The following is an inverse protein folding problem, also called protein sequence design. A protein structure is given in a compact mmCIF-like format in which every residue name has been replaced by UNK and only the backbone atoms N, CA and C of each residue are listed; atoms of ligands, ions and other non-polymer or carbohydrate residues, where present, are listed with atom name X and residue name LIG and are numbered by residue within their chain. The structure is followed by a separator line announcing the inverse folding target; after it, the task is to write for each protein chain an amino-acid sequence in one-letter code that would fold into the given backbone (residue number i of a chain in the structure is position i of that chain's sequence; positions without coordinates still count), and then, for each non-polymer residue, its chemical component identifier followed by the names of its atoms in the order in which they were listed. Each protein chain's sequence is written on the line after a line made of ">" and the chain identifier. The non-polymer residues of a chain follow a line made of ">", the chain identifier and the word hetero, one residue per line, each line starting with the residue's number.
data_IF_549386238100
#
_entry.id   IF_549386238100
#
_cell.length_a   1.000
_cell.length_b   1.000
_cell.length_c   1.000
_cell.angle_alpha   90.00
_cell.angle_beta   90.00
_cell.angle_gamma   90.00
#
_symmetry.space_group_name_H-M   'P 1'
#
loop_
_entity.id
_entity.type
_entity.pdbx_description
1 polymer ?
#
# COMPACT_ATOMS: atom_id res chain seq x y z
N UNK A 1 -3.50 -8.62 -2.86
CA UNK A 1 -3.78 -10.12 -3.60
C UNK A 1 -2.73 -9.84 -4.74
N UNK A 2 -2.05 -10.55 -5.29
CA UNK A 2 -1.62 -10.57 -6.64
C UNK A 2 -2.07 -11.48 -7.62
N UNK A 3 -1.86 -10.94 -9.01
CA UNK A 3 -2.29 -11.75 -9.81
C UNK A 3 -1.52 -13.53 -10.14
N UNK A 4 -0.29 -13.31 -9.65
CA UNK A 4 0.37 -14.32 -9.27
C UNK A 4 -0.19 -15.47 -8.81
N UNK A 5 -0.40 -14.95 -7.61
CA UNK A 5 -0.64 -15.37 -5.95
C UNK A 5 -2.38 -16.21 -6.24
N UNK A 6 -3.20 -15.63 -7.49
CA UNK A 6 -4.41 -16.11 -8.05
C UNK A 6 -3.92 -17.21 -8.67
N UNK A 7 -2.77 -17.34 -9.84
CA UNK A 7 -3.39 -18.30 -10.67
C UNK A 7 -2.22 -19.25 -10.13
N UNK A 8 -1.12 -18.96 -9.21
CA UNK A 8 -0.35 -20.20 -8.21
C UNK A 8 -1.50 -21.36 -7.87
N UNK A 9 -1.96 -20.91 -7.59
CA UNK A 9 -3.48 -21.57 -6.81
C UNK A 9 -4.03 -22.46 -7.65
N UNK A 10 -4.15 -22.32 -8.62
CA UNK A 10 -5.12 -23.10 -9.89
C UNK A 10 -6.41 -22.30 -9.58
N UNK A 11 -6.62 -21.19 -9.75
CA UNK A 11 -7.39 -20.21 -10.47
C UNK A 11 -7.14 -19.91 -11.41
N UNK A 12 -8.45 -19.52 -12.71
CA UNK A 12 -8.49 -19.28 -13.86
C UNK A 12 -8.59 -17.71 -13.38
N UNK A 13 -8.03 -16.80 -14.34
CA UNK A 13 -8.68 -14.93 -14.31
C UNK A 13 -9.01 -14.64 -16.02
N UNK A 14 -10.23 -14.42 -15.77
CA UNK A 14 -10.67 -14.10 -17.01
C UNK A 14 -10.80 -12.51 -17.16
N UNK A 15 -10.47 -11.68 -17.64
CA UNK A 15 -10.39 -10.32 -18.07
C UNK A 15 -10.87 -10.02 -19.38
N UNK A 16 -12.31 -9.17 -18.98
CA UNK A 16 -13.18 -8.90 -19.93
C UNK A 16 -13.48 -7.26 -20.02
N UNK A 17 -13.66 -6.71 -20.94
CA UNK A 17 -13.85 -4.96 -21.01
C UNK A 17 -14.70 -4.18 -20.00
N UNK A 18 -15.30 -4.87 -19.09
CA UNK A 18 -15.65 -4.19 -18.12
C UNK A 18 -15.46 -4.72 -16.48
N UNK A 19 -14.87 -6.12 -16.59
CA UNK A 19 -14.81 -6.83 -15.37
C UNK A 19 -14.02 -8.27 -15.63
N UNK A 20 -13.16 -8.45 -13.96
CA UNK A 20 -12.71 -10.21 -14.34
C UNK A 20 -13.27 -11.09 -13.60
N UNK A 21 -12.98 -12.38 -14.09
CA UNK A 21 -14.05 -13.42 -13.24
C UNK A 21 -12.94 -14.01 -13.26
N UNK A 22 -12.95 -14.23 -11.71
CA UNK A 22 -12.15 -15.70 -11.13
C UNK A 22 -12.86 -16.67 -10.89
N UNK A 23 -12.14 -18.14 -11.50
CA UNK A 23 -12.68 -19.53 -11.58
C UNK A 23 -11.83 -20.12 -10.78
N UNK A 24 -12.22 -21.23 -10.11
CA UNK A 24 -11.61 -22.78 -9.05
C UNK A 24 -11.41 -23.40 -10.10
N UNK A 25 -10.54 -24.19 -10.07
CA UNK A 25 -10.29 -25.53 -10.39
C UNK A 25 -11.41 -26.54 -10.34
N UNK A 26 -12.51 -26.00 -10.09
CA UNK A 26 -14.06 -27.02 -10.71
C UNK A 26 -15.17 -26.12 -11.60
N UNK A 27 -14.11 -25.11 -12.11
CA UNK A 27 -15.06 -24.19 -12.85
C UNK A 27 -16.28 -23.25 -12.00
N UNK A 28 -16.54 -22.77 -10.80
CA UNK A 28 -17.08 -22.32 -9.94
C UNK A 28 -16.37 -21.04 -10.12
N UNK A 29 -17.52 -19.63 -10.09
CA UNK A 29 -16.76 -18.59 -10.41
C UNK A 29 -17.09 -18.18 -9.05
N UNK A 30 -15.65 -17.86 -8.69
CA UNK A 30 -15.66 -17.61 -6.94
C UNK A 30 -15.45 -16.48 -6.77
N UNK A 31 -15.10 -15.24 -7.48
CA UNK A 31 -15.42 -14.21 -7.54
C UNK A 31 -15.28 -13.07 -8.51
N UNK A 32 -16.17 -11.98 -8.46
CA UNK A 32 -16.29 -11.05 -9.92
C UNK A 32 -15.80 -9.92 -10.03
N UNK A 33 -14.99 -8.79 -10.48
CA UNK A 33 -14.48 -7.56 -10.18
C UNK A 33 -14.78 -6.39 -10.90
N UNK A 34 -14.75 -5.31 -10.95
CA UNK A 34 -15.36 -4.38 -12.07
C UNK A 34 -14.27 -4.06 -12.72
N UNK A 35 -14.23 -3.68 -13.56
CA UNK A 35 -13.20 -2.43 -13.81
C UNK A 35 -13.98 -0.84 -13.49
N UNK A 36 -12.80 0.10 -13.05
CA UNK A 36 -12.97 0.83 -12.51
C UNK A 36 -11.33 1.72 -12.87
N UNK A 37 -11.53 2.65 -13.70
CA UNK A 37 -10.05 3.71 -14.11
C UNK A 37 -8.99 2.65 -14.47
N UNK A 38 -9.21 1.80 -15.08
CA UNK A 38 -8.22 1.00 -15.76
C UNK A 38 -7.83 -0.09 -14.94
N UNK A 39 -8.19 0.24 -13.20
CA UNK A 39 -7.80 -1.03 -12.23
C UNK A 39 -9.06 -2.59 -12.37
N UNK A 40 -8.98 -3.55 -12.28
CA UNK A 40 -10.13 -4.62 -11.93
C UNK A 40 -9.82 -4.85 -10.32
N UNK A 41 -11.20 -4.07 -9.50
CA UNK A 41 -11.38 -3.65 -8.16
C UNK A 41 -11.68 -4.88 -7.77
N UNK A 42 -11.80 -5.71 -7.52
CA UNK A 42 -12.59 -6.65 -6.07
C UNK A 42 -12.96 -6.22 -5.06
N UNK A 43 -14.52 -6.37 -5.26
CA UNK A 43 -15.33 -5.91 -4.61
C UNK A 43 -14.98 -6.67 -2.96
N UNK A 44 -14.39 -5.95 -1.81
CA UNK A 44 -14.60 -5.78 -0.83
C UNK A 44 -15.59 -6.11 -0.14
N UNK A 45 -15.98 -8.19 0.11
CA UNK A 45 -16.56 -7.92 1.30
C UNK A 45 -16.07 -7.10 2.21
N UNK A 46 -16.96 -6.52 3.32
CA UNK A 46 -17.32 -5.43 4.54
C UNK A 46 -16.49 -6.34 5.18
N UNK A 47 -14.84 -6.76 4.96
CA UNK A 47 -13.76 -6.97 6.02
C UNK A 47 -13.59 -5.27 6.58
N UNK A 48 -13.61 -4.62 7.09
CA UNK A 48 -12.61 -3.35 7.89
C UNK A 48 -11.33 -3.79 7.92
N UNK A 49 -10.57 -3.06 6.57
CA UNK A 49 -9.04 -3.27 6.69
C UNK A 49 -8.56 -2.91 8.12
N UNK A 50 -8.41 -3.89 8.79
CA UNK A 50 -7.39 -3.58 10.31
C UNK A 50 -6.24 -3.12 9.77
N UNK A 51 -5.57 -2.30 9.46
CA UNK A 51 -4.54 -2.00 9.80
C UNK A 51 -3.34 -2.98 10.87
N UNK A 52 -3.05 -3.73 10.07
CA UNK A 52 -2.14 -4.66 10.93
C UNK A 52 -1.01 -3.57 11.44
N UNK A 53 -1.46 -2.62 12.82
CA UNK A 53 -0.15 -2.29 13.46
C UNK A 53 0.43 -3.23 14.08
N UNK A 54 1.21 -3.94 13.33
CA UNK A 54 2.54 -4.62 14.46
C UNK A 54 2.62 -3.82 15.23
N UNK A 55 1.90 -4.09 16.68
CA UNK A 55 2.56 -3.62 17.94
C UNK A 55 3.89 -4.16 18.37
N UNK A 56 4.67 -3.72 16.82
CA UNK A 56 6.55 -4.65 17.45
C UNK A 56 6.83 -3.78 18.62
N UNK A 57 7.41 -4.20 19.43
CA UNK A 57 8.75 -3.42 20.52
C UNK A 57 9.18 -2.39 20.05
N UNK A 58 9.30 -1.43 20.84
CA UNK A 58 10.08 -0.41 21.47
C UNK A 58 10.70 0.28 19.70
N UNK A 59 10.18 0.21 18.70
CA UNK A 59 10.84 0.88 17.73
C UNK A 59 11.50 2.06 17.93
N UNK A 60 12.62 2.30 17.65
CA UNK A 60 13.48 3.74 17.48
C UNK A 60 12.69 4.38 16.74
N UNK A 61 12.69 5.85 16.96
CA UNK A 61 12.00 7.22 16.18
C UNK A 61 12.53 7.13 14.86
N UNK A 62 13.85 7.05 14.90
CA UNK A 62 14.22 6.70 13.75
C UNK A 62 14.00 5.70 12.26
N UNK A 63 13.81 4.25 12.97
CA UNK A 63 13.45 3.42 11.59
C UNK A 63 11.66 3.66 11.40
N UNK A 64 10.62 4.60 12.69
CA UNK A 64 9.26 4.67 12.10
C UNK A 64 9.41 5.94 11.40
N UNK A 65 10.29 6.24 11.60
CA UNK A 65 10.23 7.77 10.22
C UNK A 65 11.00 7.37 9.37
N UNK A 66 12.21 6.32 8.75
CA UNK A 66 12.39 5.89 7.74
C UNK A 66 11.54 4.92 7.10
N UNK A 67 10.70 4.40 8.06
CA UNK A 67 9.45 3.44 7.45
C UNK A 67 8.68 4.60 6.88
N UNK A 68 8.46 5.56 7.34
CA UNK A 68 7.11 6.38 6.97
C UNK A 68 7.55 7.47 6.01
N UNK A 69 8.54 7.77 5.75
CA UNK A 69 9.18 8.81 4.88
C UNK A 69 10.59 8.22 3.58
N UNK A 70 10.95 6.72 4.40
CA UNK A 70 12.31 6.25 3.46
C UNK A 70 11.62 6.53 1.89
N UNK A 71 10.52 6.09 1.41
CA UNK A 71 10.02 6.47 0.21
C UNK A 71 9.79 7.65 -0.32
N UNK A 72 9.62 9.25 0.28
CA UNK A 72 9.37 10.15 -0.45
C UNK A 72 10.61 10.86 -0.92
N UNK A 73 10.53 12.05 -1.91
CA UNK A 73 11.60 12.23 -2.27
C UNK A 73 11.83 13.73 -1.77
N UNK A 74 13.17 14.20 -1.49
CA UNK A 74 13.71 15.16 -0.99
C UNK A 74 12.93 16.70 -0.70
N UNK A 75 12.18 16.86 -1.91
CA UNK A 75 11.04 17.99 -1.87
C UNK A 75 9.64 17.64 -1.37
N UNK A 76 9.24 16.67 -1.20
CA UNK A 76 8.28 16.12 -0.18
C UNK A 76 8.47 16.41 0.94
N UNK A 77 9.82 15.79 1.26
CA UNK A 77 9.97 15.82 2.82
C UNK A 77 10.66 17.30 3.34
N UNK A 78 11.02 18.01 1.98
CA UNK A 78 11.19 19.48 2.59
C UNK A 78 9.38 20.17 2.87
N UNK A 79 8.76 19.92 2.15
CA UNK A 79 7.56 20.22 2.23
C UNK A 79 6.71 19.82 3.81
N UNK A 80 7.21 18.80 3.67
CA UNK A 80 6.36 18.36 5.17
C UNK A 80 7.15 18.95 6.35
N UNK A 81 8.48 19.21 6.87
CA UNK A 81 9.16 20.11 7.74
C UNK A 81 8.55 21.08 7.29
N UNK A 82 8.68 22.02 6.51
CA UNK A 82 7.95 23.29 6.21
C UNK A 82 6.21 23.90 7.15
N UNK A 83 5.82 22.35 6.37
CA UNK A 83 4.62 22.48 7.14
C UNK A 83 4.11 22.75 8.50
N UNK A 84 5.56 21.94 9.23
CA UNK A 84 5.04 21.12 10.49
C UNK A 84 4.08 20.59 10.60
N UNK A 85 3.83 19.50 9.23
CA UNK A 85 2.66 18.29 9.78
C UNK A 85 2.94 17.17 10.65
N UNK A 86 4.26 17.12 10.65
CA UNK A 86 4.71 16.16 12.05
C UNK A 86 4.54 16.86 13.36
N UNK A 87 3.39 16.42 14.38
CA UNK A 87 4.07 16.79 15.33
C UNK A 87 5.28 16.14 16.37
N UNK A 88 5.90 15.35 15.90
CA UNK A 88 6.59 14.00 16.71
C UNK A 88 8.06 14.08 16.09
N UNK A 89 8.30 15.22 15.64
CA UNK A 89 9.75 15.22 14.98
C UNK A 89 10.41 16.14 14.65
N UNK A 90 11.48 17.03 15.93
CA UNK A 90 12.04 18.14 15.61
C UNK A 90 13.09 17.28 14.61
N UNK A 91 12.93 17.59 13.32
CA UNK A 91 14.52 17.58 12.50
C UNK A 91 15.10 19.08 12.48
N UNK A 92 16.39 18.56 13.79
CA UNK A 92 17.53 19.79 13.48
C UNK A 92 18.26 19.77 12.19
N UNK A 93 17.72 20.12 11.31
CA UNK A 93 18.38 20.23 9.93
C UNK A 93 19.51 21.44 10.23
N UNK A 94 20.94 20.82 10.49
CA UNK A 94 22.33 21.70 11.10
C UNK A 94 22.39 21.81 9.72
N UNK A 95 23.05 23.05 9.51
CA UNK A 95 23.55 23.88 8.27
C UNK A 95 24.43 24.29 7.85
N UNK A 96 25.32 22.96 8.46
CA UNK A 96 26.87 22.73 8.13
C UNK A 96 27.01 21.77 7.28
N UNK A 97 26.86 21.73 5.65
CA UNK A 97 27.04 21.60 4.49
C UNK A 97 27.35 22.53 3.16
N UNK A 98 27.93 23.73 3.61
CA UNK A 98 28.61 24.50 3.09
C UNK A 98 29.87 24.50 3.10
N UNK A 99 30.90 23.85 2.19
CA UNK A 99 32.27 23.79 1.68
C UNK A 99 32.33 22.46 1.04
#
# INVERSE_FOLDING_TARGET
>A
MSVAKITDNVFEVIFRKTKAIVIDAHGNTVMVSKRKNDLYLIPEAKETASVARTRSAKKNPWQDLHEKLGHLNMRDLKSIVENKKMHSVDIKCDKELQK
#
